data_IF_654061599261
#
_entry.id   IF_654061599261
#
_cell.length_a   1.000
_cell.length_b   1.000
_cell.length_c   1.000
_cell.angle_alpha   90.00
_cell.angle_beta   90.00
_cell.angle_gamma   90.00
#
_symmetry.space_group_name_H-M   'P 1'
#
loop_
_entity.id
_entity.type
_entity.pdbx_description
1 polymer ?
#
# COMPACT_ATOMS: atom_id res chain seq x y z
N UNK A 1 21.53 4.55 15.02
CA UNK A 1 22.14 4.25 13.76
C UNK A 1 23.62 3.71 14.28
N UNK A 2 23.75 2.76 14.23
CA UNK A 2 25.41 2.11 14.40
C UNK A 2 25.80 1.78 12.37
N UNK A 3 26.92 2.74 12.66
CA UNK A 3 27.80 3.22 11.93
C UNK A 3 29.13 2.42 11.26
N UNK A 4 28.75 1.38 10.26
CA UNK A 4 29.85 1.06 10.08
C UNK A 4 29.83 -0.15 8.68
N UNK A 5 30.86 0.69 7.37
CA UNK A 5 31.09 -0.18 6.49
C UNK A 5 29.94 -0.69 5.73
N UNK A 6 30.64 0.26 4.32
CA UNK A 6 29.73 0.32 2.95
C UNK A 6 28.28 0.81 2.73
N UNK A 7 28.09 1.94 2.52
CA UNK A 7 27.38 3.26 2.72
C UNK A 7 27.27 3.39 1.35
N UNK A 8 28.20 3.30 -0.23
CA UNK A 8 27.56 3.43 -1.12
C UNK A 8 27.20 2.39 -2.38
N UNK A 9 27.47 1.14 -1.54
CA UNK A 9 26.68 0.22 -2.51
C UNK A 9 25.12 0.26 -2.54
N UNK A 10 24.46 0.69 -2.79
CA UNK A 10 23.31 0.74 -2.68
C UNK A 10 23.00 1.73 -4.33
N UNK A 11 23.66 2.46 -3.99
CA UNK A 11 23.70 3.63 -5.39
C UNK A 11 24.06 3.09 -5.90
N UNK A 12 25.24 1.77 -6.31
CA UNK A 12 25.78 1.42 -7.38
C UNK A 12 24.63 0.47 -8.65
N UNK A 13 23.83 0.10 -7.79
CA UNK A 13 22.35 -0.74 -8.10
C UNK A 13 21.31 0.55 -8.75
N UNK A 14 21.94 1.06 -8.53
CA UNK A 14 20.18 2.63 -8.31
C UNK A 14 20.04 2.26 -9.98
N UNK A 15 20.94 2.55 -11.22
CA UNK A 15 20.35 3.02 -12.10
C UNK A 15 19.75 1.71 -12.97
N UNK A 16 20.34 0.25 -12.15
CA UNK A 16 19.60 -0.92 -12.87
C UNK A 16 18.15 -0.78 -12.11
N UNK A 17 18.24 -0.74 -11.18
CA UNK A 17 16.90 -0.43 -10.88
C UNK A 17 15.83 0.01 -11.47
N UNK A 18 16.05 1.11 -11.73
CA UNK A 18 15.29 2.23 -12.58
C UNK A 18 15.04 2.25 -13.53
N UNK A 19 16.24 1.21 -14.30
CA UNK A 19 15.59 1.03 -15.37
C UNK A 19 14.74 -0.56 -15.22
N UNK A 20 14.76 -0.92 -14.89
CA UNK A 20 13.43 -2.46 -14.30
C UNK A 20 12.70 -1.79 -14.08
N UNK A 21 12.43 -0.47 -13.09
CA UNK A 21 10.98 -0.26 -12.81
C UNK A 21 10.50 0.32 -13.98
N UNK A 22 11.62 1.10 -14.75
CA UNK A 22 10.78 2.13 -16.00
C UNK A 22 10.17 0.96 -17.12
N UNK A 23 10.72 -0.53 -17.52
CA UNK A 23 10.05 -1.57 -18.01
C UNK A 23 8.75 -1.50 -17.56
N UNK A 24 8.91 -2.08 -16.29
CA UNK A 24 7.82 -2.59 -15.77
C UNK A 24 6.26 -1.57 -15.53
N UNK A 25 7.00 -0.40 -15.89
CA UNK A 25 5.78 0.31 -15.57
C UNK A 25 5.43 0.90 -16.92
N UNK A 26 6.37 0.70 -17.70
CA UNK A 26 5.90 0.41 -19.31
C UNK A 26 5.03 -0.56 -19.50
N UNK A 27 5.73 -1.80 -19.39
CA UNK A 27 4.43 -3.50 -19.53
C UNK A 27 3.28 -3.08 -19.21
N UNK A 28 3.30 -2.44 -17.20
CA UNK A 28 2.00 -2.30 -17.08
C UNK A 28 1.02 -1.20 -17.63
N UNK A 29 1.57 0.04 -18.66
CA UNK A 29 0.70 0.48 -18.87
C UNK A 29 0.19 0.50 -19.93
N UNK A 30 0.92 -0.55 -20.93
CA UNK A 30 0.28 -0.99 -21.99
C UNK A 30 -0.36 -2.43 -21.50
N UNK A 31 -0.52 -3.39 -20.58
CA UNK A 31 -1.19 -4.18 -20.10
C UNK A 31 -2.69 -3.45 -20.13
N UNK A 32 -2.76 -2.25 -19.23
CA UNK A 32 -3.78 -1.80 -18.55
C UNK A 32 -4.94 -1.05 -19.92
N UNK A 33 -4.33 -0.69 -20.93
CA UNK A 33 -5.01 -0.16 -22.31
C UNK A 33 -5.34 -1.76 -22.92
N UNK A 34 -5.00 -2.44 -22.61
CA UNK A 34 -5.73 -3.65 -23.47
C UNK A 34 -6.75 -4.64 -22.84
N UNK A 35 -6.87 -4.28 -21.32
CA UNK A 35 -7.41 -5.04 -20.17
C UNK A 35 -8.38 -4.45 -19.69
N UNK A 36 -8.26 -3.47 -18.45
CA UNK A 36 -9.28 -2.79 -17.13
C UNK A 36 -9.74 -1.75 -18.04
N UNK A 37 -9.04 -1.56 -18.91
CA UNK A 37 -9.54 0.19 -19.48
C UNK A 37 -10.77 -0.40 -20.68
N UNK A 38 -10.53 -1.05 -20.89
CA UNK A 38 -11.70 -2.01 -22.09
C UNK A 38 -13.00 -2.10 -21.13
N UNK A 39 -12.61 -2.76 -19.74
CA UNK A 39 -14.18 -2.73 -18.70
C UNK A 39 -14.30 -2.16 -18.16
N UNK A 40 -13.79 -0.85 -18.21
CA UNK A 40 -13.89 0.62 -17.75
C UNK A 40 -14.89 1.43 -18.80
N UNK A 41 -14.46 1.24 -20.02
CA UNK A 41 -15.19 2.29 -21.08
C UNK A 41 -16.53 1.45 -21.42
N UNK A 42 -16.65 -0.42 -21.52
CA UNK A 42 -17.65 -0.63 -21.06
C UNK A 42 -18.81 -0.38 -19.86
N UNK A 43 -18.14 -0.17 -18.81
CA UNK A 43 -18.68 0.39 -17.19
C UNK A 43 -19.58 1.62 -17.70
N UNK A 44 -18.64 2.81 -18.63
CA UNK A 44 -19.40 4.50 -18.20
C UNK A 44 -20.33 4.22 -18.86
N UNK A 45 -20.73 3.25 -20.27
CA UNK A 45 -21.42 3.00 -21.33
C UNK A 45 -23.33 2.81 -20.55
N UNK A 46 -22.93 2.18 -19.15
CA UNK A 46 -24.12 1.62 -18.24
C UNK A 46 -23.96 2.07 -17.06
N UNK A 47 -23.80 3.22 -16.63
CA UNK A 47 -22.96 3.89 -15.56
C UNK A 47 -24.51 4.32 -15.08
N UNK A 48 -25.12 3.93 -14.21
CA UNK A 48 -26.06 4.53 -13.09
C UNK A 48 -25.95 5.76 -12.26
N UNK A 49 -24.74 6.63 -12.36
CA UNK A 49 -23.85 7.86 -11.86
C UNK A 49 -23.51 7.23 -10.60
N UNK A 50 -23.64 5.95 -10.17
CA UNK A 50 -22.84 5.77 -8.95
C UNK A 50 -20.99 5.17 -8.83
N UNK A 51 -20.91 5.43 -10.32
CA UNK A 51 -19.21 5.81 -10.48
C UNK A 51 -19.18 6.76 -11.09
N UNK A 52 -17.51 7.97 -10.45
CA UNK A 52 -17.22 8.56 -10.86
C UNK A 52 -16.15 9.14 -11.62
N UNK A 53 -15.57 10.28 -12.51
CA UNK A 53 -14.54 9.88 -13.02
C UNK A 53 -13.30 10.24 -12.09
N UNK A 54 -13.20 10.22 -10.55
CA UNK A 54 -12.46 9.80 -9.67
C UNK A 54 -12.44 8.60 -9.45
N UNK A 55 -13.18 7.35 -9.33
CA UNK A 55 -13.20 6.36 -9.12
C UNK A 55 -12.44 5.68 -10.62
N UNK A 56 -13.28 5.79 -11.73
CA UNK A 56 -11.97 5.56 -13.03
C UNK A 56 -10.74 5.80 -12.89
N UNK A 57 -10.09 7.03 -12.48
CA UNK A 57 -8.91 7.53 -12.19
C UNK A 57 -8.25 7.09 -11.17
N UNK A 58 -8.96 6.28 -9.85
CA UNK A 58 -8.22 5.90 -8.86
C UNK A 58 -7.96 3.92 -9.57
N UNK A 59 -8.72 3.50 -10.42
CA UNK A 59 -8.61 2.30 -10.78
C UNK A 59 -7.60 2.02 -11.75
N UNK A 60 -7.47 3.16 -12.33
CA UNK A 60 -6.74 2.94 -13.93
C UNK A 60 -5.43 3.83 -13.63
N UNK A 61 -5.16 4.79 -12.79
CA UNK A 61 -3.77 5.82 -12.51
C UNK A 61 -3.46 5.40 -11.00
N UNK A 62 -3.57 5.37 -10.05
CA UNK A 62 -3.69 4.70 -9.00
C UNK A 62 -3.47 3.01 -8.66
N UNK A 63 -4.59 2.48 -7.98
CA UNK A 63 -4.59 1.47 -7.95
C UNK A 63 -3.71 0.06 -8.79
N UNK A 64 -5.06 -0.52 -9.17
CA UNK A 64 -4.59 -1.29 -11.00
C UNK A 64 -3.44 -0.80 -11.89
N UNK A 65 -3.07 0.17 -11.16
CA UNK A 65 -1.98 0.58 -11.92
C UNK A 65 -0.47 0.60 -10.97
N UNK A 66 -0.40 1.03 -10.08
CA UNK A 66 0.74 1.02 -9.19
C UNK A 66 1.41 -0.36 -8.00
N UNK A 67 -0.10 -0.65 -8.22
CA UNK A 67 0.04 -1.72 -7.20
C UNK A 67 0.68 -3.51 -8.13
N UNK A 68 0.41 -3.78 -9.14
CA UNK A 68 1.25 -4.85 -10.17
C UNK A 68 2.28 -4.18 -10.40
N UNK A 69 2.60 -2.82 -10.76
CA UNK A 69 4.11 -1.84 -11.19
C UNK A 69 4.99 -2.08 -9.92
N UNK A 70 4.56 -2.12 -9.28
CA UNK A 70 5.55 -1.77 -7.89
C UNK A 70 5.37 -2.86 -6.82
N UNK A 71 4.51 -3.31 -6.67
CA UNK A 71 4.21 -4.43 -4.86
C UNK A 71 4.38 -5.81 -5.67
N UNK A 72 3.71 -5.51 -7.07
CA UNK A 72 3.73 -6.70 -7.84
C UNK A 72 5.31 -7.39 -8.21
N UNK A 73 5.73 -6.13 -9.30
CA UNK A 73 7.40 -6.45 -9.66
C UNK A 73 8.57 -6.78 -8.46
N UNK A 74 8.17 -6.04 -6.88
CA UNK A 74 8.22 -6.02 -5.79
C UNK A 74 8.34 -7.69 -5.77
N UNK A 75 7.26 -8.26 -5.82
CA UNK A 75 7.16 -9.79 -5.18
C UNK A 75 7.86 -10.67 -6.54
N UNK A 76 7.74 -10.33 -7.30
CA UNK A 76 8.37 -11.54 -8.68
C UNK A 76 9.72 -10.71 -8.42
N UNK A 77 10.81 -9.94 -7.83
CA UNK A 77 12.12 -9.82 -7.62
C UNK A 77 12.60 -10.69 -6.46
N UNK A 78 11.53 -10.69 -5.38
CA UNK A 78 11.92 -11.67 -4.17
C UNK A 78 11.99 -12.64 -4.40
N UNK A 79 11.02 -13.36 -5.32
CA UNK A 79 10.61 -14.93 -5.75
C UNK A 79 11.72 -14.98 -7.44
N UNK A 80 12.64 -13.76 -7.74
CA UNK A 80 13.24 -14.41 -8.61
C UNK A 80 13.22 -14.43 -10.13
N UNK A 81 11.54 -14.43 -10.41
CA UNK A 81 11.11 -14.90 -11.81
C UNK A 81 9.98 -13.67 -12.22
N UNK A 82 10.08 -13.45 -13.34
CA UNK A 82 9.13 -12.46 -13.88
C UNK A 82 7.22 -12.83 -13.68
N UNK A 83 6.70 -11.78 -13.39
CA UNK A 83 5.71 -11.63 -13.21
C UNK A 83 4.75 -12.73 -14.66
N UNK A 84 4.05 -13.68 -14.52
CA UNK A 84 2.87 -14.18 -15.72
C UNK A 84 1.78 -13.83 -15.54
N UNK A 85 1.40 -13.61 -17.25
CA UNK A 85 0.28 -12.95 -17.43
C UNK A 85 -0.97 -13.45 -16.70
N UNK A 86 -1.37 -14.47 -16.24
CA UNK A 86 -2.06 -15.29 -14.90
C UNK A 86 -2.11 -13.94 -14.05
N UNK A 87 -0.83 -13.59 -13.53
CA UNK A 87 -0.10 -12.92 -12.16
C UNK A 87 -0.79 -11.79 -12.77
N UNK A 88 -0.36 -11.18 -13.75
CA UNK A 88 -0.55 -9.83 -13.97
C UNK A 88 -2.01 -9.15 -14.01
N UNK A 89 -3.03 -10.17 -14.78
CA UNK A 89 -4.23 -10.04 -14.48
C UNK A 89 -5.01 -9.77 -13.29
N UNK A 90 -4.73 -11.31 -12.42
CA UNK A 90 -4.79 -11.17 -10.85
C UNK A 90 -4.95 -9.95 -9.89
N UNK A 91 -3.52 -9.78 -10.58
CA UNK A 91 -3.30 -8.14 -9.17
C UNK A 91 -3.71 -7.32 -9.98
N UNK A 92 -3.74 -7.09 -11.22
CA UNK A 92 -4.26 -5.91 -12.03
C UNK A 92 -5.67 -5.52 -11.34
N UNK A 93 -6.46 -6.38 -11.49
CA UNK A 93 -7.76 -6.65 -10.73
C UNK A 93 -8.02 -6.38 -9.18
N UNK A 94 -7.18 -7.04 -8.57
CA UNK A 94 -7.12 -6.57 -7.06
C UNK A 94 -6.74 -5.41 -7.34
N UNK A 95 -5.81 -4.86 -7.46
CA UNK A 95 -5.43 -3.00 -7.52
C UNK A 95 -6.58 -2.17 -7.89
N UNK A 96 -7.23 -2.49 -8.65
CA UNK A 96 -8.43 -1.95 -9.29
C UNK A 96 -9.40 -2.05 -8.44
N UNK A 97 -9.93 -3.15 -8.08
CA UNK A 97 -10.81 -3.16 -7.21
C UNK A 97 -10.55 -2.34 -5.70
N UNK A 98 -9.52 -2.30 -5.52
CA UNK A 98 -9.51 -2.20 -4.25
C UNK A 98 -9.94 -0.80 -4.12
N UNK A 99 -10.15 0.16 -5.17
CA UNK A 99 -10.52 1.33 -4.96
C UNK A 99 -11.76 1.12 -4.98
N UNK A 100 -12.29 0.80 -5.35
CA UNK A 100 -14.17 0.45 -5.47
C UNK A 100 -14.25 0.28 -3.92
N UNK A 101 -13.79 -0.56 -3.55
CA UNK A 101 -13.84 -1.57 -2.13
C UNK A 101 -13.52 -0.60 -1.02
N UNK A 102 -12.84 0.86 -1.21
CA UNK A 102 -12.81 2.15 -0.51
C UNK A 102 -13.84 2.60 -0.29
N UNK A 103 -14.56 2.66 -1.58
CA UNK A 103 -15.70 3.65 -1.15
C UNK A 103 -16.94 3.45 -1.01
N UNK A 104 -17.14 1.93 -0.63
CA UNK A 104 -18.17 0.94 0.26
C UNK A 104 -18.11 1.36 1.66
N UNK A 105 -17.27 1.49 2.12
CA UNK A 105 -16.90 2.07 3.46
C UNK A 105 -17.18 3.41 3.65
N UNK A 106 -16.99 3.94 2.70
CA UNK A 106 -16.92 5.76 2.64
C UNK A 106 -18.95 6.02 1.99
N UNK A 107 -18.97 5.68 1.83
CA UNK A 107 -21.15 4.64 1.39
C UNK A 107 -21.81 5.03 2.60
N UNK A 108 -22.07 5.47 3.33
CA UNK A 108 -22.96 5.11 4.47
C UNK A 108 -24.50 4.70 3.96
N UNK A 109 -24.89 3.92 2.97
CA UNK A 109 -25.94 3.50 2.10
C UNK A 109 -25.49 1.89 2.71
N UNK A 110 -24.49 1.54 2.16
CA UNK A 110 -24.00 -0.07 1.98
C UNK A 110 -24.03 -1.25 3.32
N UNK A 111 -24.50 -2.14 3.51
CA UNK A 111 -24.77 -2.82 4.61
C UNK A 111 -23.39 -3.70 4.54
N UNK A 112 -22.96 -3.51 5.63
CA UNK A 112 -21.35 -4.48 5.85
C UNK A 112 -21.65 -6.32 5.46
N UNK A 113 -23.02 -6.63 5.69
CA UNK A 113 -23.65 -7.73 5.23
C UNK A 113 -23.32 -8.18 3.54
N UNK A 114 -24.29 -6.70 3.15
CA UNK A 114 -23.89 -7.12 1.90
C UNK A 114 -22.43 -7.39 1.29
N UNK A 115 -21.75 -6.42 1.45
CA UNK A 115 -20.18 -6.02 1.22
C UNK A 115 -19.78 -7.70 1.17
N UNK A 116 -20.40 -8.40 2.78
CA UNK A 116 -19.63 -9.42 2.73
C UNK A 116 -19.72 -10.74 1.84
N UNK A 117 -21.29 -10.46 1.23
CA UNK A 117 -21.94 -11.44 0.98
C UNK A 117 -21.27 -11.48 -0.90
N UNK A 118 -21.16 -10.05 -1.48
CA UNK A 118 -20.32 -9.64 -2.28
C UNK A 118 -18.84 -10.64 -2.56
N UNK A 119 -18.20 -10.29 -1.50
CA UNK A 119 -16.64 -10.90 -1.42
C UNK A 119 -17.46 -12.64 -1.40
N UNK A 120 -17.64 -13.13 -0.97
CA UNK A 120 -17.75 -14.29 -0.44
C UNK A 120 -18.18 -15.02 -2.21
N UNK A 121 -18.97 -14.43 -2.75
CA UNK A 121 -20.30 -15.18 -3.67
C UNK A 121 -20.06 -13.55 -5.00
N UNK A 122 -19.53 -13.58 -5.60
CA UNK A 122 -18.92 -12.26 -6.60
C UNK A 122 -19.96 -13.13 -7.68
N UNK A 123 -21.33 -12.06 -7.42
CA UNK A 123 -21.90 -13.09 -8.46
C UNK A 123 -22.91 -11.71 -9.02
N UNK A 124 -23.40 -11.56 -10.63
CA UNK A 124 -23.76 -10.00 -10.82
C UNK A 124 -25.26 -10.09 -10.49
N UNK A 125 -25.95 -11.11 -9.96
CA UNK A 125 -27.64 -10.72 -9.12
C UNK A 125 -27.29 -10.02 -7.95
N UNK A 126 -26.51 -10.14 -7.43
CA UNK A 126 -26.44 -9.42 -6.09
C UNK A 126 -26.15 -7.65 -6.66
N UNK A 127 -25.59 -7.98 -7.86
CA UNK A 127 -25.34 -6.01 -7.53
C UNK A 127 -26.26 -5.29 -7.90
N UNK A 128 -26.49 -4.50 -7.13
CA UNK A 128 -27.43 -3.26 -6.51
C UNK A 128 -27.66 -2.39 -7.99
N UNK A 129 -26.10 -1.85 -8.23
CA UNK A 129 -25.92 -0.57 -8.89
C UNK A 129 -24.17 -0.64 -10.03
N UNK A 130 -24.27 0.06 -10.60
CA UNK A 130 -23.09 -0.02 -11.66
C UNK A 130 -21.90 -0.23 -11.49
N UNK A 131 -21.55 0.75 -9.53
CA UNK A 131 -20.61 0.30 -9.14
C UNK A 131 -20.12 -1.41 -8.55
N UNK A 132 -21.06 -1.66 -8.21
CA UNK A 132 -21.30 -3.17 -7.29
C UNK A 132 -20.83 -4.23 -8.78
N UNK A 133 -21.31 -3.86 -9.82
CA UNK A 133 -21.05 -4.71 -11.09
C UNK A 133 -20.23 -4.73 -11.37
N UNK A 134 -19.31 -3.64 -11.27
CA UNK A 134 -17.88 -3.85 -11.51
C UNK A 134 -17.14 -4.04 -10.71
N UNK A 135 -17.50 -4.09 -9.42
CA UNK A 135 -16.41 -4.64 -8.17
C UNK A 135 -16.83 -5.97 -8.34
N UNK A 136 -18.11 -6.92 -8.47
CA UNK A 136 -17.77 -8.33 -8.51
C UNK A 136 -17.14 -8.46 -9.80
N UNK A 137 -17.31 -7.85 -11.23
CA UNK A 137 -16.74 -8.39 -12.19
C UNK A 137 -15.22 -8.62 -12.48
N UNK A 138 -14.72 -7.77 -11.15
CA UNK A 138 -13.27 -7.36 -11.10
C UNK A 138 -12.45 -8.69 -10.38
N UNK A 139 -13.54 -8.73 -9.53
CA UNK A 139 -13.63 -9.96 -8.55
C UNK A 139 -13.38 -11.09 -8.95
N UNK A 140 -14.40 -11.60 -10.04
CA UNK A 140 -14.73 -12.76 -10.42
C UNK A 140 -13.04 -12.69 -11.62
N UNK A 141 -12.60 -11.62 -11.94
CA UNK A 141 -11.82 -11.35 -13.14
C UNK A 141 -10.41 -11.94 -12.48
N UNK A 142 -10.37 -11.40 -11.02
CA UNK A 142 -9.06 -12.26 -10.19
C UNK A 142 -8.87 -13.44 -9.90
N UNK A 143 -9.85 -13.84 -9.13
CA UNK A 143 -10.51 -15.16 -8.97
C UNK A 143 -9.75 -16.10 -9.81
N UNK A 144 -10.86 -15.93 -11.28
CA UNK A 144 -10.14 -16.66 -12.66
C UNK A 144 -8.45 -16.35 -12.64
N UNK A 145 -8.13 -15.76 -12.34
CA UNK A 145 -5.83 -15.80 -12.66
C UNK A 145 -5.96 -15.54 -11.14
N UNK A 146 -6.09 -16.19 -10.60
CA UNK A 146 -5.62 -16.64 -9.14
C UNK A 146 -5.37 -18.20 -9.31
N UNK A 147 -3.67 -18.72 -8.38
CA UNK A 147 -4.43 -20.28 -8.50
C UNK A 147 -4.51 -20.70 -7.31
N UNK A 148 -5.01 -19.99 -6.48
CA UNK A 148 -5.77 -20.39 -5.10
C UNK A 148 -7.38 -19.55 -4.92
N UNK A 149 -8.37 -19.51 -5.43
CA UNK A 149 -9.33 -18.56 -5.08
C UNK A 149 -9.85 -18.32 -4.24
N UNK A 150 -9.94 -19.68 -3.18
CA UNK A 150 -10.15 -20.00 -1.89
C UNK A 150 -9.26 -18.90 -0.85
N UNK A 151 -7.83 -19.08 -1.05
CA UNK A 151 -7.23 -18.45 -0.18
C UNK A 151 -7.05 -16.93 -0.54
N UNK A 152 -7.68 -16.32 -2.02
CA UNK A 152 -7.92 -15.09 -2.19
C UNK A 152 -9.13 -14.36 -1.96
N UNK A 153 -10.30 -15.24 -1.48
CA UNK A 153 -11.51 -15.07 -0.54
C UNK A 153 -11.07 -14.75 0.62
N UNK A 154 -10.48 -15.63 1.08
CA UNK A 154 -9.95 -15.79 2.63
C UNK A 154 -9.20 -14.55 3.13
N UNK A 155 -8.29 -14.03 2.56
CA UNK A 155 -7.72 -13.01 2.83
C UNK A 155 -8.74 -11.65 2.62
N UNK A 156 -8.97 -11.39 1.15
CA UNK A 156 -10.40 -10.64 1.20
C UNK A 156 -11.03 -10.41 2.49
N UNK A 157 -11.44 -11.84 3.07
CA UNK A 157 -12.20 -11.11 4.23
C UNK A 157 -11.68 -10.72 5.81
N UNK A 158 -10.21 -11.18 5.86
CA UNK A 158 -9.69 -10.06 6.88
C UNK A 158 -9.25 -9.15 6.44
N UNK A 159 -8.84 -8.61 5.34
CA UNK A 159 -8.86 -7.07 4.73
C UNK A 159 -10.38 -6.55 4.57
N UNK A 160 -11.63 -7.09 4.80
CA UNK A 160 -12.92 -6.33 5.07
C UNK A 160 -12.88 -6.31 6.66
N UNK A 161 -12.70 -7.39 7.50
CA UNK A 161 -12.01 -7.15 8.89
C UNK A 161 -11.50 -5.79 9.65
N UNK A 162 -10.45 -5.85 9.06
CA UNK A 162 -9.43 -5.07 9.54
C UNK A 162 -10.12 -3.24 8.38
N UNK A 163 -10.73 -3.01 7.85
CA UNK A 163 -11.40 -2.09 7.67
C UNK A 163 -12.87 -1.47 8.03
N UNK A 164 -13.50 -2.75 8.37
CA UNK A 164 -14.26 -2.77 9.26
C UNK A 164 -14.05 -2.25 11.14
N UNK A 165 -12.35 -2.79 11.67
CA UNK A 165 -12.11 -2.25 12.67
C UNK A 165 -11.45 -0.83 12.61
N UNK A 166 -10.88 -0.12 11.15
CA UNK A 166 -10.79 1.39 10.83
C UNK A 166 -11.73 2.06 11.50
N UNK A 167 -13.23 1.96 11.76
CA UNK A 167 -13.99 2.42 12.20
C UNK A 167 -13.80 2.92 13.61
N UNK A 168 -13.05 2.34 14.10
CA UNK A 168 -12.56 3.00 15.51
C UNK A 168 -11.60 4.00 15.39
N UNK A 169 -11.10 4.29 14.66
CA UNK A 169 -10.38 5.67 14.53
C UNK A 169 -10.76 6.72 14.78
N UNK A 170 -12.04 6.57 14.29
CA UNK A 170 -12.88 7.86 14.56
C UNK A 170 -13.84 8.09 16.03
N UNK A 171 -13.27 6.71 16.91
CA UNK A 171 -13.82 7.25 18.54
C UNK A 171 -12.96 7.55 19.16
N UNK A 172 -13.45 8.14 20.08
CA UNK A 172 -12.30 9.40 21.03
C UNK A 172 -11.20 8.03 22.12
N UNK A 173 -12.72 7.06 22.02
CA UNK A 173 -12.53 5.90 23.37
C UNK A 173 -11.20 4.68 22.86
N UNK A 174 -10.89 4.61 21.18
CA UNK A 174 -10.32 3.51 20.75
C UNK A 174 -8.25 4.13 21.91
N UNK A 175 -7.65 3.46 22.12
CA UNK A 175 -6.42 3.47 22.73
C UNK A 175 -5.55 3.39 21.51
N UNK A 176 -4.24 3.95 21.85
CA UNK A 176 -2.93 3.90 21.20
C UNK A 176 -2.44 2.31 20.28
N UNK A 177 -2.78 2.04 21.00
CA UNK A 177 -2.46 0.27 21.11
C UNK A 177 -3.64 -0.22 19.92
N UNK A 178 -4.76 -0.06 20.07
CA UNK A 178 -5.45 -0.58 18.82
C UNK A 178 -5.68 0.30 17.57
N UNK A 179 -4.98 1.67 17.62
CA UNK A 179 -4.72 2.00 16.60
C UNK A 179 -3.62 1.99 15.33
N UNK A 180 -2.37 1.19 16.84
CA UNK A 180 -1.31 0.89 16.17
C UNK A 180 -1.27 -0.30 15.76
N UNK A 181 -2.65 -1.65 16.15
CA UNK A 181 -2.82 -2.55 15.59
C UNK A 181 -3.84 -1.96 14.14
N UNK A 182 -4.64 -1.77 14.04
CA UNK A 182 -5.41 -1.54 13.56
C UNK A 182 -4.68 -1.01 12.11
N UNK A 183 -3.61 0.03 12.09
CA UNK A 183 -2.68 0.60 10.89
C UNK A 183 -1.61 -0.52 10.72
N UNK A 184 -1.48 -1.66 11.05
CA UNK A 184 -0.57 -2.58 11.27
C UNK A 184 -1.35 -3.71 10.25
N UNK A 185 -2.23 -3.94 10.82
CA UNK A 185 -3.37 -4.62 10.13
C UNK A 185 -4.17 -4.28 8.97
N UNK A 186 -4.82 -3.31 8.56
CA UNK A 186 -5.31 -2.64 7.75
C UNK A 186 -3.87 -2.90 6.35
N UNK A 187 -2.73 -2.10 6.28
CA UNK A 187 -1.82 -2.14 5.74
C UNK A 187 -1.40 -3.35 5.04
N UNK A 188 -0.78 -4.49 6.04
CA UNK A 188 0.37 -5.88 6.28
C UNK A 188 -1.23 -6.48 5.25
N UNK A 189 -2.61 -6.97 6.04
CA UNK A 189 -3.58 -7.99 5.36
C UNK A 189 -3.38 -7.00 3.60
N UNK A 190 -3.47 -5.97 3.12
CA UNK A 190 -4.01 -5.20 1.93
C UNK A 190 -2.70 -5.78 1.39
N UNK A 191 -1.02 -5.82 1.82
CA UNK A 191 -0.12 -6.70 1.11
C UNK A 191 -0.49 -7.98 0.28
N UNK A 192 -0.56 -8.97 1.74
CA UNK A 192 -0.69 -10.16 1.22
C UNK A 192 -2.34 -10.25 0.80
N UNK A 193 -3.14 -9.86 0.42
CA UNK A 193 -4.07 -9.64 -0.76
C UNK A 193 -3.87 -9.38 -2.14
N UNK A 194 -2.30 -8.56 -2.19
CA UNK A 194 -1.99 -8.68 -3.43
C UNK A 194 -0.70 -9.67 -3.71
N UNK A 195 -0.19 -10.18 -2.63
CA UNK A 195 0.21 -11.73 -2.51
C UNK A 195 -0.34 -12.77 -2.97
N UNK A 196 -2.11 -12.43 -2.38
CA UNK A 196 -2.37 -13.94 -2.95
C UNK A 196 -2.62 -14.73 -4.10
N UNK A 197 -2.49 -13.58 -4.80
CA UNK A 197 -2.66 -13.95 -6.70
C UNK A 197 -1.39 -14.38 -7.19
N UNK A 198 -0.23 -14.71 -6.47
CA UNK A 198 0.73 -15.12 -7.38
C UNK A 198 0.67 -16.61 -6.59
N UNK A 199 1.41 -17.03 -7.93
CA UNK A 199 1.41 -18.56 -8.07
C UNK A 199 2.69 -19.02 -6.54
N UNK A 200 3.11 -20.18 -6.22
CA UNK A 200 3.51 -20.76 -4.75
C UNK A 200 3.22 -20.07 -3.64
N UNK A 201 2.96 -21.21 -2.81
CA UNK A 201 2.32 -21.18 -1.21
C UNK A 201 3.25 -19.45 -0.67
N UNK A 202 2.29 -19.47 0.47
CA UNK A 202 2.89 -18.09 1.42
C UNK A 202 3.72 -18.68 2.14
N UNK A 203 4.55 -18.59 2.89
CA UNK A 203 5.27 -19.43 4.04
C UNK A 203 5.37 -18.60 5.07
N UNK A 204 5.05 -18.79 6.13
CA UNK A 204 4.50 -18.03 7.87
C UNK A 204 5.73 -16.90 7.55
N UNK A 205 7.15 -17.69 7.52
CA UNK A 205 7.82 -16.41 7.07
C UNK A 205 7.85 -15.19 6.26
N UNK A 206 7.27 -15.52 4.91
CA UNK A 206 6.83 -14.81 3.81
C UNK A 206 5.70 -13.70 4.71
N UNK A 207 4.29 -14.70 5.23
CA UNK A 207 3.57 -13.77 5.14
C UNK A 207 3.95 -12.82 6.42
N UNK A 208 4.41 -12.91 7.51
CA UNK A 208 5.11 -11.96 8.53
C UNK A 208 5.80 -11.08 7.70
N UNK A 209 6.39 -10.98 6.83
CA UNK A 209 7.24 -10.24 6.38
C UNK A 209 6.30 -9.25 5.96
N UNK A 210 5.49 -9.72 5.11
CA UNK A 210 4.53 -9.12 4.08
C UNK A 210 3.73 -8.44 4.95
N UNK A 211 2.90 -8.69 6.09
CA UNK A 211 2.13 -7.87 6.89
C UNK A 211 3.35 -7.10 7.76
N UNK A 212 4.42 -7.60 8.49
CA UNK A 212 5.34 -5.64 8.51
C UNK A 212 5.59 -4.70 7.73
N UNK A 213 5.90 -5.45 6.46
CA UNK A 213 6.09 -4.30 5.38
C UNK A 213 4.89 -3.72 5.12
N UNK A 214 3.50 -4.26 5.03
CA UNK A 214 2.33 -3.37 4.93
C UNK A 214 1.95 -2.43 6.35
N UNK A 215 2.45 -3.46 6.97
CA UNK A 215 2.22 -1.92 8.33
C UNK A 215 3.19 -0.85 7.83
N UNK A 216 4.43 -0.93 7.24
CA UNK A 216 5.25 0.38 7.16
C UNK A 216 4.26 1.03 6.18
N UNK A 217 4.14 0.87 4.97
CA UNK A 217 3.19 1.26 4.01
C UNK A 217 1.81 2.23 4.53
N UNK A 218 1.25 1.41 5.32
CA UNK A 218 -0.13 2.02 5.86
C UNK A 218 0.49 3.24 7.17
N UNK A 219 1.53 3.50 7.88
CA UNK A 219 2.21 4.07 8.71
C UNK A 219 2.76 4.66 7.78
N UNK A 220 3.32 5.19 6.49
CA UNK A 220 3.68 5.94 5.41
C UNK A 220 2.30 6.73 4.67
N UNK A 221 1.42 6.09 4.51
CA UNK A 221 0.50 6.87 4.18
C UNK A 221 -0.74 7.74 5.12
N UNK A 222 -0.89 7.50 6.43
CA UNK A 222 -0.90 8.35 7.83
C UNK A 222 -0.10 9.50 7.39
N UNK A 223 1.32 9.02 7.27
CA UNK A 223 2.71 10.03 7.92
C UNK A 223 2.31 11.50 6.58
N UNK A 224 1.91 10.47 5.24
CA UNK A 224 1.70 11.99 3.85
C UNK A 224 0.46 12.46 3.76
N UNK A 225 -0.63 11.97 4.92
CA UNK A 225 -1.80 12.47 4.86
C UNK A 225 -2.62 13.15 6.20
N UNK A 226 -1.23 13.15 6.82
CA UNK A 226 -1.83 13.85 8.12
C UNK A 226 -2.83 14.89 8.23
N UNK A 227 -2.47 15.64 7.25
CA UNK A 227 -3.72 17.02 7.35
C UNK A 227 -5.32 16.27 6.53
N UNK A 228 -5.39 15.36 5.95
CA UNK A 228 -6.33 15.15 5.58
C UNK A 228 -6.71 13.93 6.69
N UNK A 229 -6.20 13.82 7.31
CA UNK A 229 -6.87 12.77 8.57
C UNK A 229 -7.27 13.38 9.55
N UNK A 230 -6.54 14.21 10.04
CA UNK A 230 -6.64 15.54 10.82
C UNK A 230 -8.21 15.87 10.75
N UNK A 231 -8.38 16.55 9.04
CA UNK A 231 -9.34 17.31 9.17
C UNK A 231 -10.84 16.50 8.76
N UNK A 232 -10.40 14.88 8.65
CA UNK A 232 -11.69 14.17 8.88
C UNK A 232 -12.27 13.81 10.56
N UNK A 233 -10.95 14.13 11.35
CA UNK A 233 -11.07 13.65 12.73
C UNK A 233 -10.43 11.55 12.95
N UNK A 234 -9.57 11.37 11.42
CA UNK A 234 -9.39 10.24 11.77
C UNK A 234 -8.26 10.04 12.60
N UNK A 235 -8.20 9.03 13.78
CA UNK A 235 -7.04 9.19 14.49
C UNK A 235 -6.03 8.46 13.96
N UNK A 236 -5.06 8.47 13.39
CA UNK A 236 -3.95 7.39 13.25
C UNK A 236 -2.75 7.76 13.96
N UNK A 237 -1.76 7.31 14.16
CA UNK A 237 -0.34 7.23 15.13
C UNK A 237 0.10 8.49 14.60
N UNK A 238 0.20 8.93 13.46
CA UNK A 238 0.48 10.17 12.94
C UNK A 238 -0.17 11.53 13.30
N UNK A 239 -1.74 11.52 13.50
CA UNK A 239 -2.23 12.17 13.92
C UNK A 239 -2.02 12.33 15.56
N UNK A 240 -2.17 11.15 16.25
CA UNK A 240 -2.02 11.58 18.06
C UNK A 240 -0.79 11.74 18.27
N UNK A 241 0.89 11.10 17.46
CA UNK A 241 1.50 11.73 18.74
C UNK A 241 1.90 13.77 18.39
N UNK A 242 2.76 13.66 19.74
CA UNK A 242 2.74 14.69 20.32
C UNK A 242 4.60 15.41 19.66
N UNK A 243 5.54 14.20 19.64
CA UNK A 243 6.53 13.97 19.22
C UNK A 243 6.93 13.43 17.70
N UNK A 244 7.38 14.00 17.07
CA UNK A 244 7.79 13.17 15.41
C UNK A 244 8.46 12.30 15.27
N UNK A 245 9.51 12.57 16.76
CA UNK A 245 10.51 11.49 17.09
C UNK A 245 10.11 9.90 17.56
N UNK A 246 9.60 10.21 18.17
CA UNK A 246 8.50 9.09 18.61
C UNK A 246 7.94 7.97 17.31
N UNK A 247 7.16 8.92 16.64
CA UNK A 247 6.98 7.84 15.28
C UNK A 247 7.95 7.94 14.19
N UNK A 248 8.95 8.31 14.62
CA UNK A 248 10.15 8.04 13.76
C UNK A 248 10.83 6.87 14.28
N UNK A 249 10.75 6.34 15.14
CA UNK A 249 11.35 5.55 16.22
C UNK A 249 10.69 4.47 16.14
N UNK A 250 9.78 4.25 15.93
CA UNK A 250 8.39 3.35 15.12
C UNK A 250 8.90 2.75 14.10
N UNK A 251 8.83 3.68 13.41
CA UNK A 251 9.01 3.20 11.62
C UNK A 251 10.24 2.77 11.38
N UNK A 252 11.54 3.22 12.54
CA UNK A 252 12.95 2.91 12.44
C UNK A 252 12.93 1.42 12.40
N UNK A 253 12.01 0.79 13.51
CA UNK A 253 11.93 -0.33 14.24
C UNK A 253 11.24 -1.51 13.57
N UNK A 254 10.53 -0.87 12.71
CA UNK A 254 9.23 -1.76 11.66
C UNK A 254 10.19 -1.67 10.59
N UNK A 255 10.93 -0.94 10.33
CA UNK A 255 12.22 -1.50 9.08
C UNK A 255 13.21 -2.39 9.37
N UNK A 256 13.35 -2.03 10.75
CA UNK A 256 14.98 -3.23 10.88
C UNK A 256 14.08 -4.55 10.92
N UNK A 257 12.96 -4.61 12.02
CA UNK A 257 12.43 -6.04 11.55
C UNK A 257 11.93 -6.54 10.34
N UNK A 258 11.33 -5.93 9.28
CA UNK A 258 11.09 -6.14 8.55
C UNK A 258 12.06 -6.81 7.36
N UNK A 259 13.28 -5.82 7.88
CA UNK A 259 14.48 -6.12 6.65
C UNK A 259 15.49 -7.81 7.30
N UNK A 260 15.09 -8.04 8.99
CA UNK A 260 15.37 -9.00 9.84
C UNK A 260 14.45 -10.28 8.60
N UNK A 261 13.09 -9.96 8.67
CA UNK A 261 12.17 -11.03 8.18
C UNK A 261 12.51 -11.22 6.56
N UNK A 262 13.06 -10.41 6.32
CA UNK A 262 13.16 -10.53 4.56
C UNK A 262 14.09 -11.77 4.66
N UNK A 263 15.31 -11.63 5.13
CA UNK A 263 16.22 -12.78 5.30
C UNK A 263 16.30 -14.18 5.72
N UNK A 264 14.98 -13.77 6.96
CA UNK A 264 14.52 -15.29 7.22
C UNK A 264 13.16 -16.07 6.50
N UNK A 265 13.21 -15.43 5.33
CA UNK A 265 12.20 -15.84 4.14
C UNK A 265 13.16 -17.20 3.57
N UNK A 266 12.98 -18.61 2.88
CA UNK A 266 13.60 -18.89 2.00
C UNK A 266 13.89 -18.63 0.88
N UNK A 267 13.40 -17.49 0.56
CA UNK A 267 14.04 -16.87 -0.71
C UNK A 267 15.65 -17.46 -1.02
N UNK A 268 15.67 -17.01 -2.80
CA UNK A 268 17.11 -16.60 -2.64
C UNK A 268 18.14 -15.86 -2.25
N UNK A 269 19.28 -15.87 -1.65
CA UNK A 269 19.99 -14.44 -1.11
C UNK A 269 20.32 -13.34 -2.10
N UNK A 270 20.75 -13.26 -3.24
CA UNK A 270 20.84 -12.54 -4.23
C UNK A 270 19.09 -12.04 -4.63
N UNK A 271 18.05 -12.38 -4.02
CA UNK A 271 16.93 -12.14 -4.83
C UNK A 271 16.31 -10.94 -3.22
N UNK A 272 16.44 -11.90 -2.34
CA UNK A 272 16.42 -11.11 -0.87
C UNK A 272 17.07 -9.56 -0.89
N UNK A 273 18.26 -9.57 -1.05
CA UNK A 273 19.35 -8.25 -1.64
C UNK A 273 18.30 -7.84 -2.60
N UNK A 274 18.05 -7.51 -3.79
CA UNK A 274 17.18 -6.88 -4.55
C UNK A 274 16.52 -6.38 -3.76
N UNK A 275 15.29 -6.97 -3.39
CA UNK A 275 14.09 -6.71 -2.50
C UNK A 275 14.13 -5.79 -1.51
N UNK A 276 15.91 -5.97 -0.80
CA UNK A 276 15.78 -4.83 -0.15
C UNK A 276 16.18 -4.14 -0.24
N UNK A 277 16.57 -3.65 -1.67
CA UNK A 277 17.46 -2.72 -2.25
C UNK A 277 15.81 -1.91 -3.07
N UNK A 278 15.05 -2.47 -3.47
CA UNK A 278 13.76 -2.10 -4.16
C UNK A 278 12.80 -1.14 -2.84
N UNK A 279 12.54 -2.18 -1.64
CA UNK A 279 12.29 -1.47 -0.67
C UNK A 279 12.45 -0.40 -0.12
N UNK A 280 13.77 -0.34 0.18
CA UNK A 280 14.63 0.67 0.59
C UNK A 280 14.34 2.12 -0.19
N UNK A 281 14.14 2.20 -1.25
CA UNK A 281 13.43 3.31 -1.98
C UNK A 281 11.93 3.63 -1.41
N UNK A 282 11.31 2.86 -1.26
CA UNK A 282 9.82 3.17 -0.98
C UNK A 282 9.91 4.00 0.79
N UNK A 283 10.85 2.80 1.60
CA UNK A 283 10.77 3.21 2.84
C UNK A 283 11.83 4.66 3.27
N UNK A 284 12.60 4.75 1.98
CA UNK A 284 13.61 6.17 2.29
C UNK A 284 12.29 7.09 2.18
N UNK A 285 11.84 7.62 1.33
CA UNK A 285 10.54 8.68 1.30
C UNK A 285 9.87 8.85 3.30
N UNK A 286 9.56 8.00 3.75
CA UNK A 286 9.11 8.64 5.40
C UNK A 286 9.89 9.49 6.08
N UNK A 287 11.19 8.69 6.13
CA UNK A 287 12.68 9.66 6.22
C UNK A 287 12.82 10.96 6.11
N UNK A 288 12.24 11.49 4.70
CA UNK A 288 12.35 12.42 4.18
C UNK A 288 10.90 13.28 4.98
N UNK A 289 9.66 12.51 4.64
CA UNK A 289 8.69 12.92 5.52
C UNK A 289 9.39 13.40 7.24
N UNK A 290 9.61 12.48 7.63
CA UNK A 290 10.22 12.89 9.29
C UNK A 290 11.40 14.27 9.75
N UNK A 291 12.14 14.26 8.47
CA UNK A 291 12.80 15.33 8.40
C UNK A 291 12.34 16.40 8.28
N UNK A 292 11.00 16.72 7.47
CA UNK A 292 10.27 17.65 7.07
C UNK A 292 9.32 17.89 8.29
N UNK A 293 8.47 16.75 8.77
CA UNK A 293 7.74 17.30 9.91
C UNK A 293 8.80 17.39 11.94
N UNK A 294 9.42 17.00 11.68
CA UNK A 294 10.15 17.54 12.87
C UNK A 294 10.65 18.86 12.95
N UNK A 295 11.04 19.58 11.68
CA UNK A 295 11.54 20.67 11.16
C UNK A 295 10.14 21.94 12.02
N UNK A 296 9.07 21.00 11.47
CA UNK A 296 7.62 21.64 11.93
C UNK A 296 7.50 21.97 13.12
N UNK A 297 7.66 20.87 14.02
CA UNK A 297 7.56 20.65 15.46
C UNK A 297 8.56 21.19 16.19
N UNK A 298 9.49 22.10 15.53
CA UNK A 298 10.81 22.57 16.36
C UNK A 298 9.83 24.25 16.25
N UNK A 299 8.83 24.51 15.09
CA UNK A 299 8.16 26.01 15.42
C UNK A 299 6.85 26.00 16.26
N UNK A 300 6.68 25.27 16.97
CA UNK A 300 5.71 24.97 18.14
C UNK A 300 6.02 24.43 19.48
N UNK A 301 7.44 25.44 19.77
CA UNK A 301 7.61 24.82 21.24
C UNK A 301 8.13 23.34 21.22
N UNK A 302 8.57 22.60 20.37
CA UNK A 302 9.12 21.24 20.30
C UNK A 302 7.87 20.79 20.33
N UNK A 303 6.68 20.62 20.17
CA UNK A 303 5.18 19.64 20.55
C UNK A 303 4.54 19.99 19.21
N UNK A 304 4.29 18.57 18.30
CA UNK A 304 3.37 18.48 17.50
C UNK A 304 2.35 18.70 17.63
N UNK A 305 1.36 19.98 17.26
CA UNK A 305 0.21 20.24 17.29
C UNK A 305 -0.47 20.42 16.40
N UNK A 306 -1.14 19.46 16.01
CA UNK A 306 -1.67 19.81 14.52
C UNK A 306 -2.60 21.38 14.26
N UNK A 307 -3.15 21.72 15.63
CA UNK A 307 -3.88 22.84 15.42
C UNK A 307 -2.96 23.87 15.53
N UNK A 308 -1.91 23.96 15.36
CA UNK A 308 -0.65 25.01 15.21
C UNK A 308 -0.70 24.74 13.77
N UNK A 309 -0.95 24.16 12.85
CA UNK A 309 -0.46 23.84 11.71
C UNK A 309 -0.90 24.06 10.61
N UNK A 310 -0.78 25.09 9.65
CA UNK A 310 -1.60 25.08 8.01
C UNK A 310 -1.40 23.50 7.32
N UNK A 311 -2.19 23.41 6.43
CA UNK A 311 -1.90 22.32 5.16
C UNK A 311 -0.16 22.29 4.88
N UNK A 312 0.32 23.50 4.54
CA UNK A 312 1.62 23.74 4.01
C UNK A 312 2.62 22.73 4.68
N UNK A 313 2.09 23.03 6.16
CA UNK A 313 3.59 22.54 7.17
C UNK A 313 2.69 20.59 7.66
N UNK A 314 1.65 20.32 6.88
CA UNK A 314 1.53 19.03 7.29
C UNK A 314 1.63 17.96 5.94
N UNK A 315 1.91 18.48 4.94
CA UNK A 315 2.26 18.16 3.46
C UNK A 315 3.99 18.29 3.11
N UNK A 316 4.41 17.21 2.97
CA UNK A 316 5.61 16.82 2.56
C UNK A 316 5.76 16.58 0.67
N UNK A 317 5.88 17.64 0.32
CA UNK A 317 5.90 17.13 -1.32
C UNK A 317 6.73 17.08 -1.73
N UNK A 318 7.13 15.40 -2.04
CA UNK A 318 8.29 14.60 -2.83
C UNK A 318 8.44 14.58 -3.99
N UNK A 319 7.40 15.52 -4.97
CA UNK A 319 8.00 15.81 -6.24
C UNK A 319 9.00 16.86 -6.14
N UNK A 320 9.40 17.75 -5.43
CA UNK A 320 10.76 18.66 -5.07
C UNK A 320 11.97 17.94 -5.18
N UNK A 321 12.70 18.93 -6.25
CA UNK A 321 13.94 17.61 -6.49
C UNK A 321 15.19 17.75 -5.26
N UNK A 322 14.68 18.46 -4.15
CA UNK A 322 15.51 18.97 -3.17
C UNK A 322 15.34 17.71 -2.09
N UNK A 323 13.88 16.93 -1.92
CA UNK A 323 13.11 16.28 -1.38
C UNK A 323 13.90 14.72 -1.59
N UNK A 324 13.42 14.71 -3.22
CA UNK A 324 14.60 13.16 -4.16
C UNK A 324 15.75 13.04 -3.48
N UNK A 325 16.70 14.15 -3.79
CA UNK A 325 18.00 14.35 -3.31
C UNK A 325 18.56 13.88 -1.85
N UNK A 326 17.63 14.02 -0.78
CA UNK A 326 17.23 13.91 0.88
C UNK A 326 17.25 12.76 0.43
N UNK A 327 15.85 11.75 -0.39
CA UNK A 327 15.91 10.34 -0.54
C UNK A 327 16.56 9.46 -0.79
N UNK A 328 17.80 10.16 -1.97
CA UNK A 328 18.80 9.29 -2.25
C UNK A 328 20.21 9.37 -1.43
N UNK A 329 20.30 10.22 -0.45
CA UNK A 329 20.78 10.49 0.65
C UNK A 329 20.72 9.11 1.75
N UNK A 330 19.13 9.09 2.09
CA UNK A 330 18.92 8.18 3.06
C UNK A 330 19.31 6.68 2.55
N UNK A 331 18.82 6.33 1.00
CA UNK A 331 18.78 5.22 0.78
C UNK A 331 20.36 4.57 0.17
N UNK A 332 21.51 5.63 0.28
CA UNK A 332 22.70 5.69 -0.01
C UNK A 332 23.02 5.04 1.16
N UNK A 333 22.99 5.37 2.92
CA UNK A 333 22.90 5.20 4.30
C UNK A 333 22.14 3.82 4.47
N UNK A 334 21.55 3.44 3.92
CA UNK A 334 20.50 2.19 4.42
C UNK A 334 21.66 0.99 4.21
N UNK A 335 21.17 0.19 5.14
CA UNK A 335 22.11 -1.35 5.80
C UNK A 335 21.15 -2.43 4.91
N UNK A 336 21.43 -3.44 4.25
CA UNK A 336 20.29 -4.17 3.80
C UNK A 336 20.95 -5.23 4.18
N UNK A 337 22.18 -5.49 4.74
CA UNK A 337 22.60 -6.78 5.38
C UNK A 337 22.47 -6.96 6.89
#
# INVERSE_FOLDING_TARGET
>A
MAITKNRFGNLIYLPKLFMSLWSSIKKQKKFLKTTIVIDIEKSKLNNDNTLTDKDYSKMTGYYGFAVPALLGEGFCILRGRDMSEKERYGITYLGALTGLFDDFFDDHNLSKKHILEMINKPDEELAQNSNQKLFIKFCQIALKNSEDADQVKNIAFKVYDAQVASHKQLLTETTEEEIAKITMDKGGLSLLFYRSVFEDDISENEENMILCLGGIGQLENDIFDIYKDYQHGIRTLATLTTKINELRQTYISLMEETFKLVHQTDYNPKNKRKFLRFISLIICRGFVCFDFLEKNELRTNSKFSLNQYEKKDLICDMGKLSNNIKLLKYYSKTSIY
#
